data_IF_289759044579
#
_entry.id   IF_289759044579
#
_cell.length_a   1.000
_cell.length_b   1.000
_cell.length_c   1.000
_cell.angle_alpha   90.00
_cell.angle_beta   90.00
_cell.angle_gamma   90.00
#
_symmetry.space_group_name_H-M   'P 1'
#
loop_
_entity.id
_entity.type
_entity.pdbx_description
1 polymer ?
#
# COMPACT_ATOMS: atom_id res chain seq x y z
N UNK A 1 -2.84 2.41 26.22
CA UNK A 1 -3.26 3.76 25.36
C UNK A 1 -1.96 3.97 24.11
N UNK A 2 -0.46 4.30 24.91
CA UNK A 2 0.50 4.54 23.66
C UNK A 2 0.33 3.21 22.79
N UNK A 3 0.37 1.98 22.81
CA UNK A 3 -0.21 1.36 21.77
C UNK A 3 -1.00 1.47 20.52
N UNK A 4 -1.74 2.00 20.83
CA UNK A 4 -3.60 2.37 19.83
C UNK A 4 -2.33 3.96 18.95
N UNK A 5 -2.05 4.51 19.55
CA UNK A 5 -1.30 5.38 18.07
C UNK A 5 -0.06 5.33 17.76
N UNK A 6 1.05 4.32 18.35
CA UNK A 6 1.36 3.51 17.34
C UNK A 6 1.18 2.49 15.95
N UNK A 7 0.25 2.08 16.38
CA UNK A 7 -0.14 1.33 15.32
C UNK A 7 -1.18 1.96 14.00
N UNK A 8 -1.70 2.87 14.50
CA UNK A 8 -2.58 4.05 13.47
C UNK A 8 -1.97 5.69 13.58
N UNK A 9 -1.13 5.71 14.12
CA UNK A 9 -0.50 6.85 14.32
C UNK A 9 -0.60 7.52 12.06
N UNK A 10 0.10 6.82 10.92
CA UNK A 10 0.16 7.03 10.23
C UNK A 10 -1.50 7.14 9.08
N UNK A 11 -2.28 5.98 9.61
CA UNK A 11 -3.76 6.99 9.27
C UNK A 11 -4.35 7.85 9.50
N UNK A 12 -3.93 8.24 10.91
CA UNK A 12 -4.83 9.42 11.73
C UNK A 12 -3.70 10.70 11.24
N UNK A 13 -2.92 10.73 11.16
CA UNK A 13 -1.80 12.06 10.40
C UNK A 13 -2.24 11.93 9.04
N UNK A 14 -2.66 10.78 7.96
CA UNK A 14 -2.99 11.27 6.87
C UNK A 14 -3.93 11.78 6.64
N UNK A 15 -5.41 11.47 7.73
CA UNK A 15 -6.93 11.89 7.56
C UNK A 15 -6.55 13.30 8.01
N UNK A 16 -5.92 13.77 9.23
CA UNK A 16 -5.48 15.01 9.37
C UNK A 16 -5.49 16.21 8.33
N UNK A 17 -3.61 15.52 7.35
CA UNK A 17 -3.09 16.58 6.41
C UNK A 17 -4.56 16.60 5.20
N UNK A 18 -5.17 15.59 4.92
CA UNK A 18 -6.26 15.51 4.15
C UNK A 18 -7.70 16.06 4.38
N UNK A 19 -7.88 16.58 5.51
CA UNK A 19 -8.73 17.13 6.00
C UNK A 19 -8.17 18.83 6.02
N UNK A 20 -7.16 18.95 6.07
CA UNK A 20 -6.57 20.17 6.31
C UNK A 20 -6.72 20.94 5.06
N UNK A 21 -5.88 19.78 3.73
CA UNK A 21 -6.17 20.26 2.44
C UNK A 21 -7.51 20.49 1.76
N UNK A 22 -8.59 19.72 2.19
CA UNK A 22 -9.70 19.96 1.69
C UNK A 22 -10.01 21.68 2.26
N UNK A 23 -10.49 21.49 3.77
CA UNK A 23 -10.12 23.13 4.11
C UNK A 23 -9.78 24.22 3.24
N UNK A 24 -8.64 23.97 2.62
CA UNK A 24 -8.22 25.04 2.14
C UNK A 24 -8.20 24.97 0.69
N UNK A 25 -9.16 23.89 0.13
CA UNK A 25 -9.21 23.67 -1.24
C UNK A 25 -11.49 24.75 -1.39
N UNK A 26 -12.02 24.52 0.06
CA UNK A 26 -12.98 25.06 -0.01
C UNK A 26 -12.91 26.28 -0.29
N UNK A 27 -12.40 26.83 1.36
CA UNK A 27 -11.83 28.30 1.75
C UNK A 27 -11.45 29.07 0.20
N UNK A 28 -10.94 28.87 -0.87
CA UNK A 28 -11.06 29.51 -1.93
C UNK A 28 -10.02 30.52 -1.97
N UNK A 29 -9.03 30.57 -1.52
CA UNK A 29 -7.99 31.61 -1.02
C UNK A 29 -7.30 31.84 -2.41
N UNK A 30 -7.29 30.76 -3.57
CA UNK A 30 -6.90 31.05 -4.82
C UNK A 30 -7.54 31.66 -5.60
N UNK A 31 -8.84 32.13 -5.39
CA UNK A 31 -9.84 33.06 -6.29
C UNK A 31 -8.97 33.90 -6.91
N UNK A 32 -8.31 34.63 -6.39
CA UNK A 32 -7.27 35.71 -7.07
C UNK A 32 -6.11 35.68 -7.67
N UNK A 33 -5.90 34.22 -8.07
CA UNK A 33 -4.79 33.81 -8.93
C UNK A 33 -4.84 33.29 -10.43
N UNK A 34 -3.99 33.74 -11.05
CA UNK A 34 -4.29 33.40 -12.60
C UNK A 34 -5.05 32.20 -12.93
N UNK A 35 -5.59 31.60 -13.95
CA UNK A 35 -6.52 30.55 -14.13
C UNK A 35 -5.86 29.78 -15.10
N UNK A 36 -3.88 29.42 -14.92
CA UNK A 36 -3.44 28.46 -15.00
C UNK A 36 -2.87 27.86 -13.66
N UNK A 37 -3.00 28.52 -12.69
CA UNK A 37 -2.73 28.02 -11.81
C UNK A 37 -4.37 28.08 -10.77
N UNK A 38 -4.97 28.63 -11.04
CA UNK A 38 -6.68 27.56 -10.64
C UNK A 38 -6.89 26.34 -11.36
N UNK A 39 -6.39 26.15 -12.23
CA UNK A 39 -6.83 24.49 -12.84
C UNK A 39 -6.10 23.47 -12.64
N UNK A 40 -4.67 23.76 -12.13
CA UNK A 40 -3.85 23.36 -11.67
C UNK A 40 -3.76 22.53 -10.35
N UNK A 41 -3.94 23.34 -9.02
CA UNK A 41 -4.61 22.98 -7.93
C UNK A 41 -6.18 22.81 -7.88
N UNK A 42 -6.76 23.08 -8.80
CA UNK A 42 -7.90 22.55 -8.42
C UNK A 42 -8.10 21.14 -9.59
N UNK A 43 -7.70 20.17 -9.20
CA UNK A 43 -7.65 19.36 -9.67
C UNK A 43 -9.17 18.45 -8.94
N UNK A 44 -10.42 18.89 -9.68
CA UNK A 44 -11.61 18.37 -9.34
C UNK A 44 -11.70 16.89 -9.54
N UNK A 45 -11.49 15.71 -8.15
CA UNK A 45 -11.38 14.64 -8.49
C UNK A 45 -12.50 13.91 -8.85
N UNK A 46 -14.24 14.84 -8.67
CA UNK A 46 -15.23 14.02 -9.09
C UNK A 46 -15.31 13.79 -10.36
N UNK A 47 -15.12 14.68 -10.80
CA UNK A 47 -15.08 14.68 -13.01
C UNK A 47 -14.11 13.33 -13.60
N UNK A 48 -13.61 12.91 -12.62
CA UNK A 48 -12.54 11.64 -12.88
C UNK A 48 -13.32 10.43 -12.14
N UNK A 49 -13.59 10.63 -11.06
CA UNK A 49 -14.46 9.56 -10.81
C UNK A 49 -15.92 9.16 -11.41
N UNK A 50 -16.60 10.36 -12.11
CA UNK A 50 -17.68 9.83 -12.78
C UNK A 50 -17.58 9.62 -13.85
N UNK A 51 -16.18 9.78 -14.50
CA UNK A 51 -15.68 9.14 -16.03
C UNK A 51 -15.11 7.65 -15.85
N UNK A 52 -14.91 7.63 -14.42
CA UNK A 52 -13.94 5.94 -14.18
C UNK A 52 -15.08 4.87 -14.49
N UNK A 53 -14.65 3.96 -15.33
CA UNK A 53 -15.02 2.66 -15.82
C UNK A 53 -15.54 1.89 -13.93
N UNK A 54 -16.96 1.42 -13.82
CA UNK A 54 -17.34 0.93 -12.40
C UNK A 54 -16.55 -0.26 -12.31
N UNK A 55 -16.40 -0.90 -13.29
CA UNK A 55 -15.61 -2.50 -13.32
C UNK A 55 -14.12 -2.33 -13.94
N UNK A 56 -13.30 -2.48 -13.85
CA UNK A 56 -11.87 -2.57 -15.10
C UNK A 56 -11.60 -3.65 -14.15
N UNK A 57 -11.25 -5.02 -15.34
CA UNK A 57 -10.78 -5.94 -15.39
C UNK A 57 -9.17 -5.77 -15.73
N UNK A 58 -8.07 -6.21 -15.03
CA UNK A 58 -6.81 -5.76 -15.00
C UNK A 58 -6.74 -6.60 -15.91
N UNK A 59 -5.93 -6.18 -17.38
CA UNK A 59 -5.86 -6.93 -18.76
C UNK A 59 -4.12 -7.63 -18.33
N UNK A 60 -4.58 -8.96 -18.70
CA UNK A 60 -2.80 -9.82 -18.49
C UNK A 60 -1.98 -8.98 -19.19
N UNK A 61 -0.44 -8.39 -18.40
CA UNK A 61 0.55 -8.11 -19.32
C UNK A 61 0.24 -6.94 -19.29
N UNK A 62 -0.60 -5.60 -18.58
CA UNK A 62 -0.45 -4.18 -18.12
C UNK A 62 0.89 -4.09 -18.09
N UNK A 63 1.85 -4.80 -17.09
CA UNK A 63 2.91 -4.57 -16.64
C UNK A 63 4.26 -4.74 -17.75
N UNK A 64 3.81 -5.69 -18.92
CA UNK A 64 4.80 -5.73 -19.94
C UNK A 64 5.31 -7.34 -19.83
N UNK A 65 6.10 -8.34 -20.57
CA UNK A 65 6.28 -9.36 -21.07
C UNK A 65 6.88 -10.09 -19.63
N UNK A 66 7.27 -10.70 -18.81
CA UNK A 66 8.47 -11.49 -18.11
C UNK A 66 9.83 -11.57 -18.89
N UNK A 67 10.21 -10.59 -18.89
CA UNK A 67 12.20 -10.96 -19.17
C UNK A 67 12.78 -11.54 -18.41
N UNK A 68 13.76 -12.89 -18.82
CA UNK A 68 14.11 -13.35 -17.90
C UNK A 68 15.62 -12.83 -18.07
N UNK A 69 16.40 -12.65 -17.42
CA UNK A 69 17.63 -11.56 -17.83
C UNK A 69 18.37 -12.31 -16.32
N UNK A 70 19.23 -12.67 -16.13
CA UNK A 70 20.34 -13.41 -15.24
C UNK A 70 20.45 -12.72 -14.31
N UNK A 71 21.12 -11.12 -14.15
CA UNK A 71 20.76 -10.36 -13.53
C UNK A 71 19.57 -9.65 -12.15
N UNK A 72 18.31 -10.04 -12.97
CA UNK A 72 17.11 -10.04 -12.63
C UNK A 72 16.76 -11.16 -11.57
N UNK A 73 17.07 -12.19 -12.25
CA UNK A 73 16.78 -13.54 -11.51
C UNK A 73 17.65 -13.54 -10.02
N UNK A 74 18.86 -13.02 -10.14
CA UNK A 74 19.67 -13.15 -9.09
C UNK A 74 18.93 -11.86 -8.04
N UNK A 75 18.78 -11.12 -8.86
CA UNK A 75 18.06 -9.79 -7.83
C UNK A 75 16.56 -10.66 -7.29
N UNK A 76 16.11 -11.11 -7.59
CA UNK A 76 14.86 -11.43 -7.07
C UNK A 76 15.12 -12.68 -6.51
N UNK A 77 15.59 -13.70 -6.05
CA UNK A 77 16.52 -14.65 -6.09
C UNK A 77 16.97 -14.13 -4.09
N UNK A 78 17.65 -13.10 -3.86
CA UNK A 78 17.88 -12.35 -3.05
C UNK A 78 17.10 -11.55 -2.70
N UNK A 79 16.02 -10.84 -2.78
CA UNK A 79 14.77 -10.68 -2.36
C UNK A 79 13.95 -11.69 -1.64
N UNK A 80 13.68 -12.59 -2.64
CA UNK A 80 12.97 -13.52 -1.91
C UNK A 80 13.40 -14.10 -0.84
N UNK A 81 14.71 -14.44 -0.77
CA UNK A 81 15.48 -14.88 0.41
C UNK A 81 15.70 -13.58 1.60
N UNK A 82 15.67 -12.46 1.95
CA UNK A 82 15.09 -11.37 2.51
C UNK A 82 13.91 -11.72 3.00
N UNK A 83 12.81 -11.81 1.75
CA UNK A 83 11.49 -12.11 2.52
C UNK A 83 11.01 -13.01 3.24
N UNK A 84 12.11 -14.31 3.49
CA UNK A 84 11.81 -15.46 3.52
C UNK A 84 12.44 -15.24 5.16
N UNK A 85 13.87 -14.64 5.20
CA UNK A 85 14.19 -14.41 6.78
C UNK A 85 13.40 -13.62 7.34
N UNK A 86 12.56 -12.46 6.92
CA UNK A 86 11.88 -11.19 7.15
C UNK A 86 10.21 -12.16 7.90
N UNK A 87 9.81 -13.16 7.28
CA UNK A 87 8.86 -14.00 7.75
C UNK A 87 8.97 -14.66 8.80
N UNK A 88 9.79 -15.53 8.69
CA UNK A 88 10.05 -16.48 9.51
C UNK A 88 10.53 -15.39 11.08
N UNK A 89 11.43 -14.29 11.00
CA UNK A 89 10.90 -13.59 12.15
C UNK A 89 9.83 -13.20 12.45
N UNK A 90 8.77 -12.51 11.58
CA UNK A 90 7.86 -12.05 12.17
C UNK A 90 7.06 -13.24 12.44
N UNK A 91 7.00 -14.80 12.08
CA UNK A 91 6.30 -15.48 12.94
C UNK A 91 6.96 -16.04 14.27
N UNK A 92 8.16 -16.10 14.54
CA UNK A 92 8.86 -15.56 15.67
C UNK A 92 8.32 -14.68 16.80
N UNK A 93 8.49 -13.70 15.99
CA UNK A 93 7.86 -12.45 16.99
C UNK A 93 6.45 -12.43 17.59
N UNK A 94 5.25 -12.94 16.67
CA UNK A 94 4.44 -13.19 16.76
C UNK A 94 4.10 -13.93 17.97
N UNK A 95 4.75 -15.20 17.45
CA UNK A 95 4.40 -16.27 18.55
C UNK A 95 4.48 -15.92 20.20
N UNK A 96 5.57 -15.30 20.02
CA UNK A 96 6.72 -14.89 21.51
C UNK A 96 5.29 -13.81 22.15
N UNK A 97 4.67 -13.00 21.08
CA UNK A 97 3.88 -11.96 21.62
C UNK A 97 2.52 -12.40 22.29
N UNK A 98 2.31 -13.41 21.13
CA UNK A 98 0.75 -14.05 22.06
C UNK A 98 0.93 -15.14 22.82
N UNK A 99 2.32 -15.63 23.08
CA UNK A 99 2.46 -16.82 23.83
C UNK A 99 2.16 -17.92 23.66
N UNK A 100 1.95 -17.97 21.96
CA UNK A 100 1.17 -18.71 21.54
C UNK A 100 2.87 -20.56 21.81
N UNK A 101 2.35 -21.52 21.24
CA UNK A 101 3.24 -22.73 21.56
C UNK A 101 3.34 -22.82 19.71
N UNK A 102 4.87 -23.33 18.60
CA UNK A 102 4.85 -23.03 17.86
C UNK A 102 3.82 -24.20 16.96
N UNK A 103 3.71 -23.53 15.71
CA UNK A 103 3.14 -23.94 14.89
C UNK A 103 2.90 -25.63 14.64
N UNK A 104 1.91 -26.38 14.51
CA UNK A 104 2.11 -27.80 14.77
C UNK A 104 2.18 -27.99 13.54
N UNK A 105 3.39 -29.00 13.21
CA UNK A 105 3.81 -28.91 11.58
C UNK A 105 2.81 -30.03 10.47
N UNK A 106 1.96 -30.31 11.10
CA UNK A 106 0.89 -30.86 9.95
C UNK A 106 0.36 -29.87 9.09
N UNK A 107 0.48 -28.22 9.39
CA UNK A 107 -0.45 -27.91 8.37
C UNK A 107 1.00 -26.75 7.38
N UNK A 108 2.30 -27.53 7.29
CA UNK A 108 3.56 -26.97 6.76
C UNK A 108 3.23 -27.29 4.91
N UNK A 109 2.40 -29.13 5.11
CA UNK A 109 2.20 -29.51 3.73
C UNK A 109 0.80 -30.36 3.51
N UNK A 110 0.05 -29.63 3.14
CA UNK A 110 -1.21 -30.18 2.41
C UNK A 110 -0.59 -30.97 1.01
N UNK A 111 0.60 -30.70 0.79
CA UNK A 111 1.30 -30.91 -0.87
C UNK A 111 2.30 -31.90 -0.72
N UNK A 112 1.74 -33.39 0.00
CA UNK A 112 1.98 -34.65 -0.58
C UNK A 112 1.05 -36.04 -0.99
N UNK A 113 0.09 -36.01 -1.59
CA UNK A 113 -0.81 -37.20 -1.40
C UNK A 113 -0.54 -37.99 -2.66
#
# INVERSE_FOLDING_TARGET
MRSIYNCFALIISTAIVWTYAQILASSGVYNHKSPQTQSSCRSNPIALISAAPWVYFPHPFLWGKPNFHLGEAVAMTATSLVAFTKSTGTFLAVARYGSATPIPPSILSPSVS
#
